data_IF_592857702356
#
_entry.id   IF_592857702356
#
_cell.length_a   1.000
_cell.length_b   1.000
_cell.length_c   1.000
_cell.angle_alpha   90.00
_cell.angle_beta   90.00
_cell.angle_gamma   90.00
#
_symmetry.space_group_name_H-M   'P 1'
#
loop_
_entity.id
_entity.type
_entity.pdbx_description
1 polymer ?
#
# COMPACT_ATOMS: atom_id res chain seq x y z
N UNK A 1 -60.30 35.58 -5.31
CA UNK A 1 -60.09 36.76 -4.76
C UNK A 1 -58.99 37.09 -3.56
N UNK A 2 -57.79 37.89 -4.19
CA UNK A 2 -56.62 38.69 -3.17
C UNK A 2 -56.21 36.91 -2.26
N UNK A 3 -54.72 36.84 -2.83
CA UNK A 3 -53.81 35.85 -2.39
C UNK A 3 -52.71 36.96 -1.44
N UNK A 4 -52.01 35.82 -0.89
CA UNK A 4 -51.14 37.07 0.03
C UNK A 4 -49.87 36.96 -0.34
N UNK A 5 -48.88 37.17 -0.68
CA UNK A 5 -47.55 37.17 -1.27
C UNK A 5 -46.59 37.72 0.43
N UNK A 6 -46.51 36.94 1.42
CA UNK A 6 -45.38 37.09 2.31
C UNK A 6 -43.59 37.49 1.41
N UNK A 7 -43.38 38.88 1.14
CA UNK A 7 -41.82 38.81 0.87
C UNK A 7 -41.22 38.71 1.90
N UNK A 8 -39.78 37.66 2.15
CA UNK A 8 -39.07 37.99 2.94
C UNK A 8 -37.71 38.79 2.06
N UNK A 9 -37.20 39.62 2.82
CA UNK A 9 -36.23 40.51 2.47
C UNK A 9 -34.62 39.35 2.87
N UNK A 10 -33.93 39.00 2.05
CA UNK A 10 -32.79 38.54 2.69
C UNK A 10 -31.53 39.33 2.62
N UNK A 11 -31.33 40.10 3.55
CA UNK A 11 -29.90 40.87 3.76
C UNK A 11 -28.71 40.09 3.70
N UNK A 12 -27.99 40.14 2.52
CA UNK A 12 -26.76 39.74 2.52
C UNK A 12 -25.45 40.49 2.56
N UNK A 13 -24.81 40.24 3.86
CA UNK A 13 -23.49 41.43 4.51
C UNK A 13 -22.37 40.44 4.20
N UNK A 14 -21.64 40.75 3.33
CA UNK A 14 -20.07 40.59 2.82
C UNK A 14 -19.28 41.27 3.70
N UNK A 15 -18.59 40.38 4.30
CA UNK A 15 -16.78 40.88 4.81
C UNK A 15 -15.89 41.16 3.57
N UNK A 16 -14.85 42.10 4.05
CA UNK A 16 -14.39 42.04 2.90
C UNK A 16 -12.92 41.38 2.79
N UNK A 17 -12.37 41.81 1.74
CA UNK A 17 -11.24 41.29 1.49
C UNK A 17 -9.61 41.94 2.05
N UNK A 18 -8.87 41.35 3.01
CA UNK A 18 -7.41 41.95 3.25
C UNK A 18 -6.30 40.85 2.64
N UNK A 19 -5.90 41.29 1.58
CA UNK A 19 -4.18 41.32 0.97
C UNK A 19 -3.29 41.85 1.31
N UNK A 20 -2.54 41.22 2.27
CA UNK A 20 -1.18 41.72 2.62
C UNK A 20 -0.12 40.78 1.59
N UNK A 21 0.09 42.25 0.57
CA UNK A 21 1.42 41.83 0.41
C UNK A 21 2.83 42.30 0.75
N UNK A 22 3.34 41.41 0.93
CA UNK A 22 4.85 42.19 1.26
C UNK A 22 6.10 41.64 0.19
N UNK A 23 6.57 42.97 -0.60
CA UNK A 23 7.50 42.65 -1.59
C UNK A 23 8.74 42.60 -1.03
N UNK A 24 9.93 41.54 -2.33
CA UNK A 24 10.89 42.30 -2.40
C UNK A 24 12.37 42.71 -1.10
N UNK A 25 13.40 41.63 -0.82
CA UNK A 25 14.87 42.58 -0.81
C UNK A 25 15.66 41.48 -1.14
N UNK A 26 16.36 41.42 -2.76
CA UNK A 26 17.72 41.04 -3.63
C UNK A 26 19.01 41.65 -2.75
N UNK A 27 19.57 40.91 -2.26
CA UNK A 27 21.10 41.24 -2.35
C UNK A 27 22.08 40.53 -3.11
N UNK A 28 23.34 41.51 -3.29
CA UNK A 28 23.92 40.69 -4.74
C UNK A 28 25.58 39.56 -4.17
N UNK A 29 25.86 38.97 -5.28
CA UNK A 29 27.29 38.56 -5.15
C UNK A 29 28.36 39.36 -4.89
N UNK A 30 29.80 39.47 -4.68
CA UNK A 30 30.66 39.30 -5.14
C UNK A 30 31.56 38.38 -6.10
N UNK A 31 32.68 38.55 -7.39
CA UNK A 31 33.06 37.70 -7.82
C UNK A 31 34.69 38.33 -7.79
N UNK A 32 35.21 37.26 -8.03
CA UNK A 32 36.99 37.25 -8.40
C UNK A 32 37.46 35.65 -8.87
N UNK A 33 37.01 36.12 -10.42
CA UNK A 33 38.70 35.32 -11.35
C UNK A 33 39.37 34.45 -10.69
N UNK A 34 39.25 33.36 -11.90
CA UNK A 34 40.18 33.28 -13.85
C UNK A 34 41.88 32.50 -13.16
N UNK A 35 41.48 31.85 -13.69
CA UNK A 35 43.25 31.87 -14.61
C UNK A 35 43.08 30.61 -15.73
N UNK A 36 43.74 30.41 -16.45
CA UNK A 36 43.04 30.14 -17.65
C UNK A 36 44.75 29.45 -19.01
N UNK A 37 44.11 28.70 -19.90
CA UNK A 37 44.77 28.08 -20.58
C UNK A 37 45.83 27.43 -20.51
N UNK A 38 46.79 26.25 -21.69
CA UNK A 38 45.90 26.09 -23.25
C UNK A 38 45.91 24.81 -23.23
N UNK A 39 45.27 24.90 -25.02
CA UNK A 39 45.45 22.88 -25.54
C UNK A 39 46.63 23.27 -26.62
N UNK A 40 47.10 21.65 -26.91
CA UNK A 40 47.04 22.03 -28.45
C UNK A 40 46.21 20.99 -29.11
N UNK A 41 46.12 20.79 -30.15
CA UNK A 41 45.30 20.25 -31.12
C UNK A 41 46.83 19.63 -31.99
N UNK A 42 46.45 18.36 -32.38
CA UNK A 42 45.81 18.20 -34.05
C UNK A 42 46.16 16.83 -34.42
N UNK A 43 45.41 15.83 -35.12
CA UNK A 43 45.50 15.86 -36.50
C UNK A 43 44.60 14.55 -37.41
N UNK A 44 43.92 14.70 -38.35
CA UNK A 44 43.47 13.90 -39.38
C UNK A 44 43.89 12.29 -39.73
N UNK A 45 43.90 11.28 -40.20
CA UNK A 45 43.05 11.17 -41.48
C UNK A 45 42.71 9.73 -41.39
N UNK A 46 41.63 9.26 -42.13
CA UNK A 46 41.32 7.96 -43.27
C UNK A 46 41.52 6.73 -43.25
N UNK A 47 40.88 5.61 -43.76
CA UNK A 47 39.68 5.85 -44.61
C UNK A 47 39.77 4.24 -45.20
N UNK A 48 38.95 3.78 -45.92
CA UNK A 48 38.25 2.78 -46.69
C UNK A 48 37.60 1.84 -45.99
N UNK A 49 36.18 1.34 -46.00
CA UNK A 49 35.72 0.29 -47.24
C UNK A 49 36.41 -0.50 -47.59
N UNK A 50 35.74 -2.03 -47.67
CA UNK A 50 34.41 -2.66 -48.11
C UNK A 50 34.23 -3.99 -47.90
N UNK A 51 33.39 -4.51 -48.04
CA UNK A 51 31.50 -4.35 -48.76
C UNK A 51 31.16 -5.99 -48.82
N UNK A 52 29.50 -5.40 -48.89
CA UNK A 52 28.55 -6.52 -49.02
C UNK A 52 28.67 -8.26 -48.43
N UNK A 53 27.11 -8.80 -47.78
CA UNK A 53 26.39 -9.24 -49.13
C UNK A 53 25.30 -9.61 -48.17
N UNK A 54 23.86 -9.23 -48.52
CA UNK A 54 22.48 -9.91 -48.44
C UNK A 54 22.42 -11.05 -47.67
N UNK A 55 21.31 -10.82 -46.72
CA UNK A 55 20.31 -11.96 -46.59
C UNK A 55 19.44 -11.45 -45.55
N UNK A 56 18.05 -12.51 -45.83
CA UNK A 56 16.87 -11.88 -46.07
C UNK A 56 15.62 -12.26 -45.00
N UNK A 57 15.24 -12.05 -44.01
CA UNK A 57 13.96 -12.38 -43.20
C UNK A 57 13.56 -13.83 -42.89
N UNK A 58 12.49 -13.53 -41.43
CA UNK A 58 11.91 -12.87 -40.89
C UNK A 58 11.80 -13.04 -39.34
N UNK A 59 11.05 -12.26 -38.38
CA UNK A 59 10.79 -12.83 -37.29
C UNK A 59 11.11 -13.68 -35.84
N UNK A 60 11.49 -13.42 -34.87
CA UNK A 60 11.52 -14.11 -33.99
C UNK A 60 11.09 -12.54 -32.41
N UNK A 61 9.80 -12.24 -32.35
CA UNK A 61 9.70 -11.37 -31.08
C UNK A 61 9.85 -12.29 -29.66
N UNK A 62 10.87 -12.44 -28.95
CA UNK A 62 10.91 -12.99 -27.62
C UNK A 62 10.13 -12.47 -26.91
N UNK A 63 9.24 -13.59 -26.07
CA UNK A 63 7.99 -13.42 -25.44
C UNK A 63 8.47 -12.45 -23.85
N UNK A 64 7.83 -11.80 -23.09
CA UNK A 64 8.06 -11.33 -22.04
C UNK A 64 8.28 -12.13 -21.15
N UNK A 65 9.31 -12.18 -20.79
CA UNK A 65 9.54 -13.09 -19.42
C UNK A 65 9.03 -12.27 -18.45
N UNK A 66 7.65 -12.97 -17.26
CA UNK A 66 7.78 -12.45 -16.22
C UNK A 66 8.57 -12.26 -15.45
N UNK A 67 8.66 -10.90 -14.83
CA UNK A 67 9.87 -10.40 -13.82
C UNK A 67 9.16 -11.11 -12.63
N UNK A 68 9.90 -12.05 -12.16
CA UNK A 68 9.98 -12.64 -11.13
C UNK A 68 9.84 -11.92 -9.70
N UNK A 69 9.10 -11.80 -9.27
CA UNK A 69 9.08 -11.03 -8.02
C UNK A 69 10.45 -11.26 -6.86
N UNK A 70 11.30 -10.64 -6.58
CA UNK A 70 12.21 -10.84 -5.69
C UNK A 70 11.47 -11.66 -4.39
N UNK A 71 11.71 -12.62 -4.19
CA UNK A 71 10.67 -13.26 -3.07
C UNK A 71 11.61 -13.20 -1.81
N UNK A 72 11.43 -12.47 -0.86
CA UNK A 72 12.72 -12.62 0.31
C UNK A 72 11.86 -13.70 1.70
N UNK A 73 12.77 -13.99 1.36
CA UNK A 73 13.46 -15.50 3.04
C UNK A 73 11.70 -15.70 3.65
N UNK A 74 11.44 -17.14 3.32
CA UNK A 74 10.37 -17.61 4.40
C UNK A 74 10.35 -17.90 5.71
N UNK A 75 9.70 -16.88 6.17
CA UNK A 75 9.44 -16.73 7.83
C UNK A 75 8.18 -17.43 8.19
N UNK A 76 7.33 -18.45 7.63
CA UNK A 76 6.27 -18.54 7.28
C UNK A 76 5.66 -19.29 9.30
N UNK A 77 5.63 -18.36 9.47
CA UNK A 77 4.55 -18.60 10.79
C UNK A 77 3.02 -18.52 10.73
N UNK A 78 2.15 -19.05 11.28
CA UNK A 78 0.85 -19.44 10.78
C UNK A 78 -0.09 -17.89 11.27
N UNK A 79 -0.52 -17.39 11.00
CA UNK A 79 -1.12 -16.69 11.84
C UNK A 79 -2.95 -16.89 11.43
N UNK A 80 -3.72 -16.36 12.12
CA UNK A 80 -5.70 -16.83 12.17
C UNK A 80 -5.62 -15.38 11.23
N UNK A 81 -6.14 -15.92 10.22
CA UNK A 81 -7.35 -14.89 9.48
C UNK A 81 -9.09 -15.25 9.27
N UNK A 82 -9.63 -14.12 9.94
CA UNK A 82 -10.95 -14.04 10.00
C UNK A 82 -11.98 -14.00 8.43
N UNK A 83 -12.51 -14.34 7.80
CA UNK A 83 -13.44 -13.74 6.72
C UNK A 83 -14.86 -13.64 6.79
N UNK A 84 -15.72 -13.11 6.68
CA UNK A 84 -17.52 -12.81 6.54
C UNK A 84 -17.51 -13.56 4.93
N UNK A 85 -18.63 -14.28 4.61
CA UNK A 85 -18.54 -15.15 3.79
C UNK A 85 -19.95 -15.45 3.21
N UNK A 86 -20.79 -14.89 2.35
CA UNK A 86 -21.73 -15.45 1.80
C UNK A 86 -22.25 -16.94 2.03
N UNK A 87 -22.75 -17.53 2.66
CA UNK A 87 -22.88 -18.76 3.02
C UNK A 87 -24.87 -19.21 3.79
N UNK A 88 -25.55 -20.01 3.05
CA UNK A 88 -26.82 -20.37 3.59
C UNK A 88 -27.37 -21.69 3.20
N UNK A 89 -26.07 -22.39 3.52
CA UNK A 89 -26.42 -24.57 3.41
C UNK A 89 -25.35 -25.09 3.69
N UNK A 90 -25.38 -26.10 4.63
CA UNK A 90 -24.32 -26.77 4.67
C UNK A 90 -23.15 -27.01 3.15
N UNK A 91 -24.03 -27.40 2.06
CA UNK A 91 -23.19 -27.05 0.98
C UNK A 91 -22.32 -26.03 0.34
N UNK A 92 -22.56 -24.93 0.79
CA UNK A 92 -21.79 -23.95 0.56
C UNK A 92 -20.53 -24.09 1.69
N UNK A 93 -21.03 -24.50 3.12
CA UNK A 93 -19.74 -24.65 3.80
C UNK A 93 -18.67 -25.86 3.46
N UNK A 94 -19.12 -27.04 2.77
CA UNK A 94 -17.95 -27.64 2.09
C UNK A 94 -17.82 -27.46 0.59
N UNK A 95 -18.43 -26.90 -0.15
CA UNK A 95 -17.56 -26.11 -1.41
C UNK A 95 -16.46 -25.07 -0.94
N UNK A 96 -16.47 -24.23 0.29
CA UNK A 96 -15.71 -23.43 0.53
C UNK A 96 -14.43 -24.19 1.37
N UNK A 97 -14.62 -24.91 2.58
CA UNK A 97 -13.62 -26.18 2.95
C UNK A 97 -13.12 -26.42 2.16
N UNK A 98 -13.54 -27.33 0.84
CA UNK A 98 -12.97 -28.34 0.18
C UNK A 98 -12.35 -27.25 -0.67
N UNK A 99 -12.30 -26.00 -1.00
CA UNK A 99 -11.85 -25.12 -2.16
C UNK A 99 -10.27 -24.44 -1.20
N UNK A 100 -10.46 -24.37 0.10
CA UNK A 100 -9.36 -23.58 0.66
C UNK A 100 -8.64 -24.87 1.02
N UNK A 101 -8.63 -26.33 1.07
CA UNK A 101 -8.18 -27.46 2.02
C UNK A 101 -7.02 -27.48 0.17
N UNK A 102 -7.71 -26.87 -0.81
CA UNK A 102 -6.40 -27.07 -2.03
C UNK A 102 -5.17 -26.40 -2.24
N UNK A 103 -5.53 -25.46 -1.22
CA UNK A 103 -4.39 -24.35 -1.13
C UNK A 103 -2.87 -24.55 0.31
N UNK A 104 -1.87 -24.86 -0.72
CA UNK A 104 -0.98 -25.50 0.65
C UNK A 104 -0.70 -24.21 1.32
N UNK A 105 0.22 -24.36 2.56
CA UNK A 105 -0.33 -23.16 3.77
C UNK A 105 -1.04 -23.17 4.46
N UNK A 106 -2.16 -23.39 4.69
CA UNK A 106 -3.66 -23.70 4.85
C UNK A 106 -3.35 -24.99 5.86
N UNK A 107 -3.34 -24.74 7.44
CA UNK A 107 -3.75 -25.53 8.76
C UNK A 107 -4.38 -26.23 8.72
N UNK A 108 -5.55 -24.89 9.22
CA UNK A 108 -7.13 -25.52 9.97
C UNK A 108 -8.12 -24.67 8.98
N UNK A 109 -9.50 -24.74 8.82
CA UNK A 109 -9.91 -24.03 8.46
C UNK A 109 -11.27 -24.51 9.62
N UNK A 110 -11.98 -23.40 10.47
CA UNK A 110 -13.28 -23.27 11.21
C UNK A 110 -14.36 -22.30 10.40
N UNK A 111 -15.22 -23.00 10.37
CA UNK A 111 -16.68 -22.58 9.45
C UNK A 111 -17.73 -22.19 10.54
N UNK A 112 -18.28 -21.61 10.72
CA UNK A 112 -19.60 -20.91 11.39
C UNK A 112 -20.33 -20.47 10.59
N UNK A 113 -21.09 -21.36 9.91
CA UNK A 113 -22.39 -21.17 9.05
C UNK A 113 -23.65 -20.22 10.15
N UNK A 114 -24.22 -20.21 10.99
CA UNK A 114 -25.01 -19.53 11.67
C UNK A 114 -24.05 -17.68 11.87
N UNK A 115 -23.51 -17.65 11.71
CA UNK A 115 -22.28 -16.16 11.38
C UNK A 115 -22.15 -16.09 10.39
N UNK A 116 -22.08 -17.04 9.18
CA UNK A 116 -21.53 -16.85 7.84
C UNK A 116 -20.26 -16.29 8.31
N UNK A 117 -19.42 -17.09 8.76
CA UNK A 117 -17.55 -16.40 8.86
C UNK A 117 -16.62 -17.84 9.10
N UNK A 118 -15.75 -17.85 8.27
CA UNK A 118 -14.88 -18.64 7.65
C UNK A 118 -13.42 -18.08 8.55
N UNK A 119 -12.89 -19.07 9.41
CA UNK A 119 -11.50 -18.47 9.95
C UNK A 119 -10.38 -19.61 9.39
N UNK A 120 -9.31 -19.00 9.25
CA UNK A 120 -8.36 -19.67 8.30
C UNK A 120 -7.13 -19.89 9.07
N UNK A 121 -6.04 -20.56 9.33
CA UNK A 121 -4.91 -20.96 10.15
C UNK A 121 -4.45 -21.45 9.30
N UNK A 122 -3.34 -20.70 9.05
CA UNK A 122 -2.50 -20.52 8.13
C UNK A 122 -1.25 -19.44 7.72
N UNK A 123 -0.35 -19.59 6.55
CA UNK A 123 0.70 -18.76 6.20
C UNK A 123 0.19 -17.85 4.74
N UNK A 124 -0.34 -18.24 4.03
CA UNK A 124 -1.05 -17.72 3.10
C UNK A 124 -1.54 -16.11 3.11
N UNK A 125 -0.98 -15.20 1.90
CA UNK A 125 -1.40 -13.65 1.61
C UNK A 125 -2.82 -13.84 1.40
N UNK A 126 -3.93 -12.57 2.53
CA UNK A 126 -5.06 -12.42 2.45
C UNK A 126 -5.47 -12.41 1.44
N UNK A 127 -5.03 -12.06 0.24
CA UNK A 127 -5.68 -11.92 -0.98
C UNK A 127 -5.82 -13.11 -1.77
N UNK A 128 -4.99 -14.42 -1.79
CA UNK A 128 -4.53 -15.49 -2.04
C UNK A 128 -6.25 -16.74 -1.51
N UNK A 129 -6.33 -15.95 -0.24
CA UNK A 129 -7.82 -16.62 0.57
C UNK A 129 -8.55 -16.37 -0.13
N UNK A 130 -8.87 -14.84 -0.53
CA UNK A 130 -9.92 -14.16 -0.60
C UNK A 130 -10.44 -14.81 -2.43
N UNK A 131 -9.52 -14.86 -3.23
CA UNK A 131 -9.54 -15.20 -4.69
C UNK A 131 -10.08 -16.45 -4.03
N UNK A 132 -9.66 -17.16 -3.51
CA UNK A 132 -9.95 -18.92 -3.83
C UNK A 132 -11.57 -18.90 -3.18
N UNK A 133 -12.14 -18.23 -2.00
CA UNK A 133 -13.19 -17.87 -1.83
C UNK A 133 -14.32 -17.40 -2.79
N UNK A 134 -14.12 -16.23 -3.40
CA UNK A 134 -14.29 -15.97 -4.41
C UNK A 134 -15.14 -16.88 -6.18
N UNK A 135 -13.47 -17.91 -6.09
CA UNK A 135 -13.91 -19.01 -7.01
C UNK A 135 -14.68 -19.86 -6.68
N UNK A 136 -15.18 -19.89 -5.42
CA UNK A 136 -16.43 -20.77 -5.12
C UNK A 136 -17.96 -19.82 -5.24
N UNK A 137 -17.92 -18.71 -5.79
CA UNK A 137 -19.17 -18.00 -6.66
C UNK A 137 -19.62 -17.61 -5.40
N UNK A 138 -18.57 -16.72 -4.46
CA UNK A 138 -19.28 -16.32 -2.99
C UNK A 138 -18.82 -14.99 -2.54
N UNK A 139 -19.21 -13.36 -2.23
CA UNK A 139 -19.04 -12.47 -1.89
C UNK A 139 -18.05 -13.11 -0.28
N UNK A 140 -17.12 -12.19 -0.06
CA UNK A 140 -16.04 -13.15 0.96
C UNK A 140 -15.25 -12.10 1.07
N UNK A 141 -15.52 -11.05 2.40
CA UNK A 141 -14.54 -9.89 2.86
C UNK A 141 -13.81 -10.15 3.98
N UNK A 142 -12.42 -10.06 4.30
CA UNK A 142 -11.44 -9.95 5.67
C UNK A 142 -12.21 -9.28 6.70
N UNK A 143 -12.31 -9.80 7.97
CA UNK A 143 -12.84 -9.19 9.16
C UNK A 143 -12.21 -8.79 10.08
N UNK A 144 -11.18 -9.89 10.78
CA UNK A 144 -10.31 -9.73 11.25
C UNK A 144 -8.36 -10.64 10.97
N UNK A 145 -7.76 -10.06 11.59
CA UNK A 145 -6.42 -11.42 11.65
C UNK A 145 -5.40 -10.79 12.76
N UNK A 146 -4.86 -12.17 12.86
CA UNK A 146 -3.89 -12.40 14.26
C UNK A 146 -4.59 -13.01 15.29
N UNK A 147 -4.00 -13.41 16.03
CA UNK A 147 -4.42 -14.26 17.58
C UNK A 147 -4.49 -12.53 18.72
N UNK A 148 -6.11 -13.20 18.40
CA UNK A 148 -6.49 -12.08 20.09
C UNK A 148 -5.71 -12.73 21.17
N UNK A 149 -5.97 -14.10 21.06
CA UNK A 149 -5.36 -14.60 22.83
C UNK A 149 -4.09 -14.30 23.18
N UNK A 150 -3.23 -13.99 21.94
CA UNK A 150 -2.09 -13.06 22.04
C UNK A 150 -1.17 -12.26 22.15
N UNK A 151 -2.49 -11.33 21.63
CA UNK A 151 -2.17 -10.05 21.24
C UNK A 151 -3.15 -9.03 21.42
N UNK A 152 -3.34 -7.83 22.36
CA UNK A 152 -4.87 -6.86 22.92
C UNK A 152 -4.46 -6.12 20.62
N UNK A 153 -3.52 -6.02 20.25
CA UNK A 153 -3.84 -5.24 18.62
C UNK A 153 -2.98 -6.29 17.65
N UNK A 154 -3.63 -6.90 17.39
CA UNK A 154 -3.34 -8.09 16.58
C UNK A 154 -3.11 -7.86 14.84
N UNK A 155 -4.02 -6.88 14.50
CA UNK A 155 -3.97 -6.10 13.06
C UNK A 155 -4.02 -4.49 13.13
N UNK A 156 -3.55 -4.19 12.10
CA UNK A 156 -3.59 -2.52 11.50
C UNK A 156 -3.68 -2.56 10.00
N UNK A 157 -4.21 -1.73 9.38
CA UNK A 157 -4.43 -1.13 8.17
C UNK A 157 -3.55 0.16 7.97
N UNK A 158 -3.18 0.70 6.54
CA UNK A 158 -3.20 2.19 6.34
C UNK A 158 -3.84 2.33 4.86
N UNK A 159 -4.55 2.65 4.56
CA UNK A 159 -5.25 3.07 3.30
C UNK A 159 -5.13 4.29 2.41
N UNK A 160 -4.56 4.26 1.28
CA UNK A 160 -3.97 5.28 0.36
C UNK A 160 -5.57 5.76 -0.44
N UNK A 161 -5.79 6.73 -0.69
CA UNK A 161 -7.11 6.94 -1.44
C UNK A 161 -7.18 7.75 -2.08
N UNK A 162 -6.08 7.95 -2.76
CA UNK A 162 -5.73 8.70 -4.06
C UNK A 162 -5.61 10.12 -3.62
N UNK A 163 -5.26 10.85 -4.87
CA UNK A 163 -6.45 11.21 -6.40
C UNK A 163 -5.19 10.47 -7.24
N UNK A 164 -4.03 9.84 -6.45
CA UNK A 164 -3.46 9.65 -7.68
C UNK A 164 -3.23 8.13 -7.52
N UNK A 165 -2.07 7.54 -5.69
CA UNK A 165 -2.46 6.15 -5.72
C UNK A 165 -3.14 5.69 -4.60
N UNK A 166 -3.63 4.29 -5.31
CA UNK A 166 -4.48 3.95 -4.40
C UNK A 166 -4.45 2.74 -3.98
N UNK A 167 -4.50 2.18 -2.67
CA UNK A 167 -3.97 1.08 -2.18
C UNK A 167 -4.03 0.79 -0.52
N UNK A 168 -3.72 -0.34 -0.44
CA UNK A 168 -3.90 -0.71 1.11
C UNK A 168 -2.83 -1.52 1.72
N UNK A 169 -2.29 -1.42 2.75
CA UNK A 169 -1.11 -2.22 3.16
C UNK A 169 -2.13 -2.56 4.71
N UNK A 170 -2.15 -4.01 4.88
CA UNK A 170 -2.55 -4.59 5.59
C UNK A 170 -0.82 -5.20 6.70
N UNK A 171 -1.12 -4.86 8.07
CA UNK A 171 0.09 -5.96 9.12
C UNK A 171 -0.85 -6.35 10.23
N UNK A 172 0.01 -7.52 10.36
CA UNK A 172 -0.89 -8.67 10.75
C UNK A 172 0.27 -9.65 11.85
N UNK A 173 0.26 -9.17 13.13
CA UNK A 173 1.00 -9.58 14.34
C UNK A 173 1.13 -11.12 14.25
N UNK A 174 2.03 -11.23 13.89
CA UNK A 174 1.74 -13.49 13.92
C UNK A 174 2.58 -13.51 15.63
N UNK A 175 4.02 -13.11 15.76
CA UNK A 175 4.50 -13.65 17.43
C UNK A 175 4.71 -12.24 17.70
N UNK A 176 5.43 -12.05 18.98
CA UNK A 176 5.82 -11.31 19.59
C UNK A 176 6.78 -10.21 19.04
N UNK A 177 7.90 -10.66 17.99
CA UNK A 177 8.80 -10.41 17.15
C UNK A 177 8.68 -10.57 15.86
N UNK A 178 7.15 -10.71 15.08
CA UNK A 178 7.49 -10.89 13.82
C UNK A 178 5.88 -9.98 13.42
N UNK A 179 5.90 -9.51 12.45
CA UNK A 179 4.83 -8.80 11.62
C UNK A 179 4.66 -9.18 10.25
N UNK A 180 3.70 -9.75 9.83
CA UNK A 180 3.52 -9.72 8.28
C UNK A 180 2.81 -8.69 7.65
N UNK A 181 3.52 -8.22 6.92
CA UNK A 181 3.18 -7.03 5.68
C UNK A 181 2.43 -7.44 4.71
N UNK A 182 1.38 -7.20 4.24
CA UNK A 182 1.04 -7.48 2.98
C UNK A 182 0.50 -5.94 2.35
N UNK A 183 0.80 -5.69 0.93
CA UNK A 183 0.49 -4.22 0.32
C UNK A 183 -0.30 -4.73 -0.82
N UNK A 184 -0.86 -3.76 -1.39
CA UNK A 184 -1.54 -3.77 -2.92
C UNK A 184 -1.96 -2.38 -3.16
N UNK A 185 -0.47 -2.22 -3.96
CA UNK A 185 -0.92 -0.48 -4.76
C UNK A 185 -1.37 -0.59 -6.36
N UNK A 186 -2.11 0.62 -6.55
CA UNK A 186 -2.20 0.81 -7.92
C UNK A 186 -2.27 2.40 -8.28
N UNK A 187 -2.42 2.67 -9.68
CA UNK A 187 -1.49 4.18 -9.84
C UNK A 187 -0.37 4.75 -9.88
N UNK A 188 0.70 3.61 -9.51
CA UNK A 188 2.11 4.45 -9.43
C UNK A 188 2.69 4.03 -11.05
N UNK A 189 3.63 4.71 -11.16
CA UNK A 189 4.35 4.97 -12.33
C UNK A 189 5.23 3.70 -12.38
N UNK A 190 5.54 2.78 -13.61
CA UNK A 190 6.09 1.67 -13.95
C UNK A 190 7.35 1.79 -13.46
N UNK A 191 8.23 0.76 -12.82
CA UNK A 191 9.19 0.77 -12.03
C UNK A 191 9.57 0.73 -10.83
N UNK A 192 10.46 1.00 -9.98
CA UNK A 192 10.70 0.64 -8.44
C UNK A 192 10.57 1.71 -7.63
N UNK A 193 10.25 1.49 -6.81
CA UNK A 193 9.41 2.78 -5.50
C UNK A 193 9.86 2.36 -4.25
N UNK A 194 10.75 3.04 -3.77
CA UNK A 194 10.80 3.06 -1.97
C UNK A 194 9.48 2.88 -1.23
N UNK A 195 9.49 2.44 -0.20
CA UNK A 195 8.16 2.38 0.45
C UNK A 195 9.02 2.30 2.09
N UNK A 196 8.52 3.02 3.25
CA UNK A 196 8.46 2.97 4.29
C UNK A 196 7.42 2.96 5.16
N UNK A 197 7.66 2.94 6.55
CA UNK A 197 7.06 3.33 7.85
C UNK A 197 7.77 4.17 8.53
N UNK A 198 6.82 5.40 8.80
CA UNK A 198 7.64 6.71 9.42
C UNK A 198 7.28 7.12 10.74
N UNK A 199 7.97 8.07 11.24
CA UNK A 199 7.84 8.60 12.81
C UNK A 199 6.48 8.76 13.26
N UNK A 200 5.77 9.78 11.95
CA UNK A 200 4.72 10.44 12.37
C UNK A 200 3.59 9.85 11.36
N UNK A 201 2.23 10.06 12.01
CA UNK A 201 0.91 10.08 11.36
C UNK A 201 0.00 11.01 10.82
N UNK A 202 1.65 12.18 10.74
CA UNK A 202 0.60 13.76 9.85
C UNK A 202 0.82 13.44 8.68
N UNK A 203 -0.10 13.75 8.27
CA UNK A 203 -0.63 13.74 7.18
C UNK A 203 -0.88 15.37 6.17
N UNK A 204 -0.38 16.74 7.23
CA UNK A 204 -0.91 17.62 6.34
C UNK A 204 -0.10 18.43 5.66
N UNK A 205 1.02 17.87 5.04
CA UNK A 205 1.55 18.24 3.80
C UNK A 205 1.92 17.36 3.35
N UNK A 206 1.29 15.91 2.89
CA UNK A 206 1.70 14.84 3.00
C UNK A 206 2.52 13.80 3.79
N UNK A 207 3.62 12.99 2.48
CA UNK A 207 4.63 12.56 3.11
C UNK A 207 5.39 13.47 3.79
N UNK A 208 5.66 14.36 3.15
CA UNK A 208 7.05 15.30 3.55
C UNK A 208 6.81 15.42 5.26
N UNK A 209 5.83 15.93 5.82
CA UNK A 209 5.54 16.04 7.58
C UNK A 209 5.00 14.73 8.22
N UNK A 210 5.20 13.72 7.73
CA UNK A 210 5.47 12.37 8.23
C UNK A 210 6.82 11.58 8.82
N UNK A 211 8.20 12.64 9.00
CA UNK A 211 9.46 12.88 9.93
C UNK A 211 9.85 11.67 9.22
N UNK A 212 11.06 11.07 9.86
CA UNK A 212 12.17 10.59 9.65
C UNK A 212 11.73 8.83 9.14
N UNK A 213 12.28 8.22 8.57
CA UNK A 213 11.77 6.48 8.52
C UNK A 213 11.93 5.59 10.01
N UNK A 214 10.73 5.42 10.24
CA UNK A 214 11.32 4.43 12.11
C UNK A 214 12.02 3.84 11.99
N UNK A 215 12.89 3.97 13.52
CA UNK A 215 13.56 3.46 14.07
C UNK A 215 13.61 3.39 15.52
N UNK A 216 13.18 2.62 16.39
CA UNK A 216 12.34 2.56 17.76
C UNK A 216 14.25 2.95 18.67
N UNK A 217 14.24 3.49 19.51
CA UNK A 217 15.48 3.65 20.76
C UNK A 217 15.84 2.39 21.12
N UNK A 218 17.08 1.92 20.63
CA UNK A 218 18.00 0.91 21.00
C UNK A 218 18.22 0.02 19.64
N UNK A 219 17.40 -0.30 18.47
CA UNK A 219 17.66 -0.48 17.71
C UNK A 219 18.51 -0.51 16.87
N UNK A 220 19.70 -1.05 16.72
CA UNK A 220 20.73 -0.80 15.80
C UNK A 220 21.19 -1.73 15.14
N UNK A 221 21.38 -1.35 13.45
CA UNK A 221 21.15 -1.95 12.25
C UNK A 221 21.26 -1.33 11.22
N UNK A 222 22.24 -1.67 9.85
CA UNK A 222 22.26 -0.80 9.27
C UNK A 222 21.61 -0.46 8.11
N UNK A 223 20.32 -0.42 8.36
CA UNK A 223 18.75 -0.16 8.42
C UNK A 223 17.97 0.18 9.38
N UNK A 224 17.09 1.04 9.31
CA UNK A 224 16.73 1.21 10.11
C UNK A 224 14.85 0.16 10.34
N UNK A 225 14.39 0.09 11.39
CA UNK A 225 13.25 -0.87 11.27
C UNK A 225 12.29 -0.97 10.27
N UNK A 226 11.74 0.66 10.51
CA UNK A 226 11.04 0.94 9.41
C UNK A 226 10.79 0.98 7.96
N UNK A 227 12.23 0.61 7.11
CA UNK A 227 12.82 0.56 5.95
C UNK A 227 12.16 -1.01 5.21
N UNK A 228 10.86 -0.65 4.76
CA UNK A 228 10.07 -2.17 4.03
C UNK A 228 11.00 -2.37 2.69
N UNK A 229 12.34 -1.78 2.61
CA UNK A 229 12.81 -1.77 0.86
C UNK A 229 12.20 -0.93 -0.03
N UNK A 230 12.10 -1.68 -1.55
CA UNK A 230 11.58 -1.35 -2.80
C UNK A 230 10.10 -2.29 -3.18
N UNK A 231 9.54 -1.50 -3.70
CA UNK A 231 7.90 -1.98 -4.42
C UNK A 231 8.40 -1.99 -5.88
N UNK A 232 8.27 -3.20 -6.67
CA UNK A 232 8.02 -2.60 -8.04
C UNK A 232 6.89 -2.78 -8.55
N UNK A 233 6.32 -1.84 -9.48
CA UNK A 233 5.37 -1.71 -10.22
C UNK A 233 5.10 -2.19 -11.51
N UNK A 234 4.16 -2.51 -11.70
CA UNK A 234 3.78 -3.40 -13.55
C UNK A 234 3.66 -2.10 -14.20
N UNK A 235 4.18 -2.40 -15.80
CA UNK A 235 3.45 -1.36 -16.99
C UNK A 235 2.09 -1.02 -16.87
N UNK A 236 1.11 -2.16 -16.11
CA UNK A 236 -0.63 -1.28 -15.72
C UNK A 236 -0.59 -0.37 -14.65
N UNK A 237 0.43 -0.19 -13.60
CA UNK A 237 1.09 0.92 -12.35
C UNK A 237 0.48 -0.20 -10.92
N UNK A 238 0.53 -1.36 -11.10
CA UNK A 238 0.21 -1.96 -9.62
C UNK A 238 0.76 -2.31 -9.15
N UNK A 239 1.45 -2.55 -8.00
CA UNK A 239 2.29 -3.14 -7.27
C UNK A 239 1.63 -4.13 -5.67
N UNK A 240 2.67 -5.28 -5.95
CA UNK A 240 2.16 -6.14 -4.83
C UNK A 240 2.95 -6.27 -3.90
N UNK A 241 2.77 -7.37 -2.77
CA UNK A 241 4.28 -7.52 -1.43
C UNK A 241 3.27 -8.29 -0.80
N UNK A 242 3.83 -9.27 -0.25
CA UNK A 242 3.83 -10.06 1.20
C UNK A 242 5.18 -10.51 1.42
N UNK A 243 5.05 -10.03 2.64
CA UNK A 243 6.21 -10.74 3.51
C UNK A 243 6.44 -10.67 4.92
N UNK A 244 7.09 -10.77 5.62
CA UNK A 244 7.39 -10.43 7.10
C UNK A 244 8.67 -9.75 7.73
N UNK A 245 8.86 -9.38 8.79
CA UNK A 245 9.36 -7.83 9.05
C UNK A 245 9.68 -8.71 10.59
N UNK A 246 10.94 -8.89 11.13
CA UNK A 246 11.37 -9.25 12.16
C UNK A 246 11.53 -7.69 13.17
N UNK A 247 11.36 -7.82 14.53
CA UNK A 247 11.24 -7.26 15.57
C UNK A 247 9.83 -5.69 15.42
N UNK A 248 9.02 -5.80 14.30
CA UNK A 248 8.16 -5.33 13.94
C UNK A 248 7.34 -5.61 14.70
N UNK A 249 6.74 -4.76 15.73
CA UNK A 249 5.36 -4.77 16.33
C UNK A 249 4.22 -3.69 16.27
N UNK A 250 2.81 -4.71 15.60
CA UNK A 250 1.63 -3.55 15.09
C UNK A 250 1.50 -2.48 16.30
N UNK A 251 1.71 -2.74 17.68
CA UNK A 251 1.11 -1.91 18.64
C UNK A 251 1.99 -0.76 18.64
N UNK A 252 3.17 -0.93 17.80
CA UNK A 252 4.07 0.68 17.97
C UNK A 252 3.64 1.32 16.95
N UNK A 253 3.04 0.58 16.31
CA UNK A 253 3.23 1.09 14.85
C UNK A 253 1.70 2.03 14.38
N UNK A 254 0.84 1.89 15.21
CA UNK A 254 -0.56 2.91 15.29
C UNK A 254 -0.15 4.13 15.50
N UNK A 255 -0.81 4.89 14.53
CA UNK A 255 -0.73 6.38 14.62
C UNK A 255 0.32 6.85 13.61
N UNK A 256 1.31 5.74 13.47
CA UNK A 256 2.58 6.26 12.30
C UNK A 256 1.97 6.55 10.56
N UNK A 257 2.42 6.61 10.07
CA UNK A 257 2.17 6.29 8.62
C UNK A 257 3.19 5.47 8.13
N UNK A 258 2.40 5.24 6.82
CA UNK A 258 3.83 4.29 5.67
C UNK A 258 3.39 5.49 4.87
N UNK A 259 5.14 5.61 4.05
CA UNK A 259 4.70 6.34 3.17
C UNK A 259 5.86 5.50 1.80
N UNK A 260 5.36 6.34 0.32
CA UNK A 260 5.77 5.77 -0.55
C UNK A 260 6.57 6.83 -1.65
N UNK A 261 7.69 6.91 -2.29
CA UNK A 261 8.23 7.23 -2.71
C UNK A 261 8.55 7.08 -4.01
N UNK A 262 8.93 8.35 -4.89
CA UNK A 262 8.48 8.29 -6.73
C UNK A 262 10.02 6.97 -7.00
N UNK A 263 11.05 7.28 -6.39
CA UNK A 263 12.12 6.22 -6.45
C UNK A 263 12.70 5.41 -5.61
N UNK A 264 13.53 4.47 -5.42
CA UNK A 264 13.93 3.24 -4.64
C UNK A 264 15.36 4.28 -3.32
N UNK A 265 15.71 5.13 -4.24
CA UNK A 265 16.70 5.84 -3.20
C UNK A 265 16.40 6.76 -1.86
N UNK A 266 14.53 6.93 -2.24
CA UNK A 266 13.69 7.63 -1.40
C UNK A 266 14.21 9.17 -0.78
N UNK A 267 15.07 9.84 -2.34
CA UNK A 267 15.62 11.39 -2.15
C UNK A 267 14.40 12.63 -2.11
N UNK A 268 13.00 11.62 -2.52
CA UNK A 268 12.07 12.83 -2.94
C UNK A 268 11.19 12.41 -1.22
N UNK A 269 10.34 14.06 -1.42
CA UNK A 269 9.75 13.83 0.15
C UNK A 269 8.58 12.77 0.33
N UNK A 270 8.35 11.82 -0.91
CA UNK A 270 7.26 10.97 -1.06
C UNK A 270 5.95 11.30 -1.72
N UNK A 271 5.59 10.48 -2.71
CA UNK A 271 4.50 10.42 -3.55
C UNK A 271 3.10 10.37 -2.89
N UNK A 272 3.32 9.73 -1.66
CA UNK A 272 1.64 9.46 -1.13
C UNK A 272 2.50 8.96 -0.18
N UNK A 273 1.20 9.12 1.12
CA UNK A 273 1.59 8.45 2.60
C UNK A 273 0.16 8.03 3.22
N UNK A 274 -0.32 7.17 3.83
CA UNK A 274 -1.74 7.09 4.79
C UNK A 274 -1.04 6.38 6.57
N UNK A 275 -1.78 7.28 7.06
CA UNK A 275 -1.93 6.75 8.50
C UNK A 275 -2.10 5.14 9.07
N UNK A 276 -0.89 4.58 9.88
CA UNK A 276 -1.45 3.60 10.53
C UNK A 276 -2.31 3.13 11.27
N UNK A 277 -3.57 2.96 11.17
CA UNK A 277 -5.22 3.02 12.03
C UNK A 277 -5.05 1.43 12.20
N UNK A 278 -5.45 1.13 13.37
CA UNK A 278 -5.93 -0.17 14.24
C UNK A 278 -6.94 -1.15 13.07
N UNK A 279 -6.56 -1.93 12.99
CA UNK A 279 -7.77 -3.28 12.20
C UNK A 279 -7.90 -3.83 13.29
N UNK A 280 -9.59 -4.83 12.71
CA UNK A 280 -9.90 -5.51 13.90
C UNK A 280 -8.58 -6.92 14.11
N UNK A 281 -9.06 -7.66 15.15
CA UNK A 281 -7.87 -9.08 15.27
C UNK A 281 -9.49 -9.79 14.97
N UNK A 282 -9.79 -11.35 14.93
CA UNK A 282 -9.86 -12.30 14.94
C UNK A 282 -10.92 -12.19 16.05
N UNK A 283 -12.47 -12.40 15.82
CA UNK A 283 -13.44 -11.98 16.85
C UNK A 283 -14.21 -10.90 17.25
N UNK A 284 -13.20 -9.57 16.65
CA UNK A 284 -13.68 -8.03 17.08
C UNK A 284 -14.43 -7.78 16.49
N UNK A 285 -15.15 -8.05 15.19
CA UNK A 285 -16.04 -7.34 13.86
C UNK A 285 -16.92 -8.45 13.53
N UNK A 286 -18.11 -8.31 14.05
CA UNK A 286 -19.18 -9.24 13.26
C UNK A 286 -19.69 -7.78 12.59
N UNK A 287 -19.81 -7.01 12.68
CA UNK A 287 -20.68 -5.35 11.92
C UNK A 287 -20.80 -6.02 10.48
N UNK A 288 -22.08 -5.95 10.48
CA UNK A 288 -23.26 -6.24 9.03
C UNK A 288 -23.76 -5.14 8.62
N UNK A 289 -24.13 -4.10 9.41
CA UNK A 289 -24.57 -2.55 8.55
C UNK A 289 -23.45 -1.74 9.29
N UNK A 290 -23.12 -0.11 8.47
CA UNK A 290 -22.58 0.83 8.48
C UNK A 290 -23.80 1.93 7.94
N UNK A 291 -23.93 3.00 9.16
CA UNK A 291 -25.01 3.38 8.96
C UNK A 291 -24.50 5.29 8.41
N UNK A 292 -23.32 5.52 8.03
CA UNK A 292 -22.61 6.60 8.04
C UNK A 292 -23.19 7.85 6.82
N UNK A 293 -24.06 7.00 5.39
CA UNK A 293 -23.79 7.49 4.46
C UNK A 293 -25.64 7.57 3.90
N UNK A 294 -26.18 6.68 4.52
CA UNK A 294 -27.63 6.50 3.91
C UNK A 294 -27.40 4.81 2.53
N UNK A 295 -25.91 4.90 2.45
CA UNK A 295 -25.60 3.81 1.28
C UNK A 295 -25.28 2.54 2.00
N UNK A 296 -26.19 1.80 2.11
CA UNK A 296 -26.19 0.20 2.47
C UNK A 296 -25.51 -0.35 2.20
N UNK A 297 -23.88 -0.65 2.57
CA UNK A 297 -23.14 -1.29 1.84
C UNK A 297 -23.69 -2.54 1.53
N UNK A 298 -24.10 -3.11 2.64
CA UNK A 298 -24.85 -4.32 2.50
C UNK A 298 -26.28 -4.84 3.38
N UNK A 299 -27.36 -5.59 2.97
CA UNK A 299 -28.23 -6.02 3.77
C UNK A 299 -28.35 -7.59 3.57
N UNK A 300 -28.04 -8.09 4.64
CA UNK A 300 -28.14 -9.36 4.77
C UNK A 300 -29.81 -9.76 4.93
N UNK A 301 -30.41 -10.77 3.90
CA UNK A 301 -31.41 -10.92 3.83
C UNK A 301 -31.70 -12.62 4.75
#
# INVERSE_FOLDING_TARGET
MVGFLRAFAAASAVPAVAAAAYALSSSSAPSTSKLRFPLPASFLSAAASTSSTSGRAPNAVPPMAAAAAAATADLSAPDKTEFMVDMKCEGCVTAVKNKLQTLEGIRNIEVDLPNQVVRVLGDLPVKTMLDALHQTGRDARLIGQGNPNDFLVSAAVAEFKGPVVFGVVRLAQVNMDLARVEATFSGLSPGKHGWSINEFGDLTRGAESTGKVYNPPGYVSDKALGDLGTLEAGENGEAQFSGSKEKLRVVDLIGRSIALYATDDRSDPGIAAAVIARSAGVGENYKKLCTCDGVTIWESS
#
